data_IF_572511104521
#
_entry.id   IF_572511104521
#
_cell.length_a   1.000
_cell.length_b   1.000
_cell.length_c   1.000
_cell.angle_alpha   90.00
_cell.angle_beta   90.00
_cell.angle_gamma   90.00
#
_symmetry.space_group_name_H-M   'P 1'
#
loop_
_entity.id
_entity.type
_entity.pdbx_description
1 polymer ?
#
# COMPACT_ATOMS: atom_id res chain seq x y z
N UNK A 1 -34.32 -109.55 3.81
CA UNK A 1 -33.91 -108.60 5.30
C UNK A 1 -34.77 -108.56 6.22
N UNK A 2 -35.30 -109.33 7.09
CA UNK A 2 -36.04 -109.42 8.21
C UNK A 2 -36.95 -108.48 9.00
N UNK A 3 -37.87 -108.14 9.74
CA UNK A 3 -38.84 -107.03 9.79
C UNK A 3 -37.76 -106.54 11.12
N UNK A 4 -37.13 -107.04 12.15
CA UNK A 4 -36.09 -105.94 12.68
C UNK A 4 -35.02 -104.94 11.89
N UNK A 5 -34.74 -105.44 10.92
CA UNK A 5 -33.94 -104.67 10.15
C UNK A 5 -34.01 -103.33 9.32
N UNK A 6 -35.64 -103.71 8.85
CA UNK A 6 -36.27 -102.43 8.43
C UNK A 6 -36.78 -101.30 9.44
N UNK A 7 -36.94 -101.92 11.06
CA UNK A 7 -37.61 -101.33 12.12
C UNK A 7 -36.35 -100.32 12.90
N UNK A 8 -34.65 -100.82 12.43
CA UNK A 8 -33.48 -100.51 13.28
C UNK A 8 -33.21 -99.03 11.87
N UNK A 9 -33.44 -99.59 11.03
CA UNK A 9 -33.47 -98.27 9.62
C UNK A 9 -33.77 -97.18 9.92
N UNK A 10 -35.62 -97.05 9.63
CA UNK A 10 -36.63 -96.19 10.12
C UNK A 10 -36.78 -95.80 11.43
N UNK A 11 -35.95 -95.93 12.56
CA UNK A 11 -35.72 -95.67 13.47
C UNK A 11 -34.12 -94.67 13.38
N UNK A 12 -33.34 -95.14 13.20
CA UNK A 12 -32.13 -94.48 12.18
C UNK A 12 -32.30 -93.48 12.04
N UNK A 13 -33.36 -93.26 10.74
CA UNK A 13 -33.74 -92.35 9.60
C UNK A 13 -34.47 -91.15 10.40
N UNK A 14 -35.25 -91.59 11.43
CA UNK A 14 -35.85 -90.80 12.53
C UNK A 14 -35.04 -90.03 13.19
N UNK A 15 -34.12 -90.65 13.90
CA UNK A 15 -33.03 -89.98 15.05
C UNK A 15 -32.59 -88.75 14.01
N UNK A 16 -32.09 -89.00 12.87
CA UNK A 16 -31.29 -88.31 12.14
C UNK A 16 -31.95 -87.02 11.61
N UNK A 17 -33.37 -87.50 11.32
CA UNK A 17 -34.36 -86.23 10.99
C UNK A 17 -34.39 -85.08 11.93
N UNK A 18 -34.58 -85.91 12.78
CA UNK A 18 -35.02 -85.28 14.16
C UNK A 18 -33.79 -83.95 14.76
N UNK A 19 -32.51 -84.74 14.72
CA UNK A 19 -31.22 -84.33 14.77
C UNK A 19 -31.11 -82.94 14.11
N UNK A 20 -31.31 -83.16 12.90
CA UNK A 20 -31.37 -81.84 11.87
C UNK A 20 -32.12 -80.82 12.44
N UNK A 21 -33.31 -81.01 12.29
CA UNK A 21 -34.74 -79.88 12.60
C UNK A 21 -34.12 -79.94 13.82
N UNK A 22 -33.62 -79.84 14.83
CA UNK A 22 -33.29 -79.28 16.23
C UNK A 22 -32.22 -78.47 16.12
N UNK A 23 -30.80 -78.90 15.28
CA UNK A 23 -29.91 -77.94 14.98
C UNK A 23 -30.29 -77.02 13.96
N UNK A 24 -31.80 -77.17 12.99
CA UNK A 24 -32.04 -76.13 12.34
C UNK A 24 -32.94 -75.11 12.86
N UNK A 25 -33.47 -75.17 14.42
CA UNK A 25 -34.38 -74.75 15.13
C UNK A 25 -33.45 -73.71 15.82
N UNK A 26 -32.01 -74.46 16.53
CA UNK A 26 -31.47 -73.81 16.91
C UNK A 26 -30.78 -72.56 16.39
N UNK A 27 -30.24 -72.68 15.11
CA UNK A 27 -29.75 -71.68 14.13
C UNK A 27 -31.09 -71.10 13.84
N UNK A 28 -31.90 -71.02 13.64
CA UNK A 28 -33.35 -70.09 13.31
C UNK A 28 -33.54 -69.15 14.78
N UNK A 29 -33.46 -69.84 15.87
CA UNK A 29 -33.35 -69.15 17.11
C UNK A 29 -32.29 -68.24 17.40
N UNK A 30 -31.09 -68.38 16.96
CA UNK A 30 -29.54 -67.40 17.29
C UNK A 30 -29.91 -66.33 15.93
N UNK A 31 -30.79 -66.72 14.73
CA UNK A 31 -30.79 -65.91 14.13
C UNK A 31 -32.06 -65.13 14.67
N UNK A 32 -32.75 -65.38 14.49
CA UNK A 32 -33.67 -64.27 15.41
C UNK A 32 -33.27 -63.64 16.57
N UNK A 33 -32.70 -63.96 17.06
CA UNK A 33 -32.00 -62.79 18.22
C UNK A 33 -30.77 -62.05 17.73
N UNK A 34 -30.06 -62.89 16.63
CA UNK A 34 -29.40 -61.60 16.05
C UNK A 34 -29.60 -60.63 15.57
N UNK A 35 -31.18 -60.79 14.70
CA UNK A 35 -32.26 -60.04 13.95
C UNK A 35 -32.67 -58.91 14.95
N UNK A 36 -33.07 -59.52 16.36
CA UNK A 36 -33.55 -58.26 17.24
C UNK A 36 -32.56 -57.66 17.57
N UNK A 37 -31.40 -58.03 18.14
CA UNK A 37 -30.42 -56.77 18.17
C UNK A 37 -29.93 -56.09 17.08
N UNK A 38 -29.87 -56.38 15.77
CA UNK A 38 -29.51 -55.90 14.59
C UNK A 38 -30.53 -54.26 14.45
N UNK A 39 -31.78 -54.96 14.76
CA UNK A 39 -32.72 -54.24 14.76
C UNK A 39 -33.05 -53.05 15.42
N UNK A 40 -32.59 -52.78 16.62
CA UNK A 40 -32.37 -52.38 17.77
C UNK A 40 -30.78 -51.53 17.56
N UNK A 41 -30.00 -51.79 17.14
CA UNK A 41 -28.49 -51.25 16.77
C UNK A 41 -28.77 -50.32 15.26
N UNK A 42 -29.71 -50.75 14.83
CA UNK A 42 -30.18 -49.92 13.31
C UNK A 42 -31.08 -48.90 14.26
N UNK A 43 -31.88 -48.71 14.52
CA UNK A 43 -32.87 -47.50 15.13
C UNK A 43 -31.46 -46.69 15.95
N UNK A 44 -31.09 -47.05 16.97
CA UNK A 44 -29.91 -46.17 17.30
C UNK A 44 -28.94 -45.45 16.90
N UNK A 45 -28.70 -46.03 15.62
CA UNK A 45 -27.21 -45.60 14.65
C UNK A 45 -28.25 -44.74 14.07
N UNK A 46 -29.36 -44.81 13.76
CA UNK A 46 -30.63 -43.84 12.87
C UNK A 46 -30.68 -42.33 13.76
N UNK A 47 -31.29 -42.53 14.89
CA UNK A 47 -30.90 -41.32 15.77
C UNK A 47 -30.11 -40.45 15.96
N UNK A 48 -28.71 -41.47 16.13
CA UNK A 48 -27.71 -40.72 16.20
C UNK A 48 -27.11 -39.87 15.21
N UNK A 49 -27.30 -40.34 13.85
CA UNK A 49 -27.25 -39.71 12.41
C UNK A 49 -27.79 -38.55 12.25
N UNK A 50 -29.43 -38.58 12.91
CA UNK A 50 -30.26 -37.29 12.95
C UNK A 50 -29.95 -36.71 13.74
N UNK A 51 -29.47 -36.54 14.67
CA UNK A 51 -29.02 -35.86 15.90
C UNK A 51 -27.32 -34.86 15.32
N UNK A 52 -26.68 -35.64 14.42
CA UNK A 52 -25.31 -35.19 13.95
C UNK A 52 -26.01 -34.48 12.77
N UNK A 53 -26.62 -34.79 12.32
CA UNK A 53 -27.12 -34.28 10.92
C UNK A 53 -27.92 -32.60 10.96
N UNK A 54 -28.89 -32.55 12.33
CA UNK A 54 -28.94 -31.37 12.83
C UNK A 54 -28.17 -30.36 13.61
N UNK A 55 -27.18 -31.05 13.94
CA UNK A 55 -25.99 -30.36 14.58
C UNK A 55 -25.26 -29.75 13.77
N UNK A 56 -25.14 -30.38 12.41
CA UNK A 56 -24.15 -29.87 11.57
C UNK A 56 -25.11 -28.75 10.70
N UNK A 57 -26.17 -29.20 10.51
CA UNK A 57 -27.20 -27.96 9.96
C UNK A 57 -27.19 -26.88 10.64
N UNK A 58 -27.10 -26.20 11.90
CA UNK A 58 -27.10 -25.23 13.09
C UNK A 58 -25.17 -24.74 13.09
N UNK A 59 -24.85 -25.81 12.64
CA UNK A 59 -23.35 -24.96 12.39
C UNK A 59 -22.89 -24.51 10.73
N UNK A 60 -23.47 -25.15 10.17
CA UNK A 60 -23.03 -24.76 8.63
C UNK A 60 -24.29 -23.33 8.37
N UNK A 61 -25.43 -23.04 9.37
CA UNK A 61 -25.83 -21.49 9.50
C UNK A 61 -25.06 -20.75 10.03
N UNK A 62 -24.03 -21.23 11.07
CA UNK A 62 -23.37 -20.35 11.79
C UNK A 62 -21.91 -19.67 10.83
N UNK A 63 -21.72 -20.98 10.09
CA UNK A 63 -20.50 -20.68 9.20
C UNK A 63 -21.21 -19.64 8.18
N UNK A 64 -21.66 -19.76 7.78
CA UNK A 64 -22.60 -18.94 6.47
C UNK A 64 -22.70 -17.78 6.98
N UNK A 65 -23.45 -17.22 8.25
CA UNK A 65 -23.78 -15.91 8.87
C UNK A 65 -22.01 -15.40 9.20
N UNK A 66 -21.16 -16.33 9.56
CA UNK A 66 -19.84 -16.06 10.23
C UNK A 66 -19.23 -15.42 8.31
N UNK A 67 -19.10 -16.08 7.44
CA UNK A 67 -18.48 -15.98 5.89
C UNK A 67 -18.86 -14.17 5.71
N UNK A 68 -20.23 -13.97 5.79
CA UNK A 68 -21.20 -12.87 5.47
C UNK A 68 -20.67 -11.88 5.98
N UNK A 69 -20.05 -11.81 7.62
CA UNK A 69 -19.32 -10.73 8.39
C UNK A 69 -18.18 -11.04 8.05
N UNK A 70 -17.82 -11.45 7.58
CA UNK A 70 -15.74 -11.64 7.41
C UNK A 70 -15.59 -11.03 6.08
N UNK A 71 -17.11 -11.53 4.79
CA UNK A 71 -16.69 -10.74 3.82
C UNK A 71 -16.88 -9.04 3.64
N UNK A 72 -17.94 -8.93 4.55
CA UNK A 72 -18.28 -7.50 4.70
C UNK A 72 -17.27 -6.23 5.11
N UNK A 73 -16.85 -7.18 6.53
CA UNK A 73 -15.48 -6.86 7.01
C UNK A 73 -14.03 -6.77 5.92
N UNK A 74 -13.86 -7.51 5.45
CA UNK A 74 -12.73 -7.65 4.62
C UNK A 74 -12.85 -6.67 3.30
N UNK A 75 -14.06 -5.74 2.91
CA UNK A 75 -14.26 -4.93 1.99
C UNK A 75 -13.86 -3.58 2.49
N UNK A 76 -14.31 -3.53 3.55
CA UNK A 76 -13.96 -2.50 4.99
C UNK A 76 -12.52 -2.48 5.16
N UNK A 77 -11.93 -3.42 5.59
CA UNK A 77 -10.39 -3.41 5.66
C UNK A 77 -9.56 -3.28 4.47
N UNK A 78 -10.11 -3.64 3.61
CA UNK A 78 -9.46 -3.25 2.11
C UNK A 78 -9.84 -1.53 1.37
N UNK A 79 -11.04 -1.03 1.99
CA UNK A 79 -10.80 0.35 1.13
C UNK A 79 -9.84 1.45 2.65
N UNK A 80 -9.83 0.81 4.11
CA UNK A 80 -9.37 1.25 4.93
C UNK A 80 -7.75 1.27 4.34
N UNK A 81 -7.24 0.32 3.87
CA UNK A 81 -5.92 0.65 3.47
C UNK A 81 -5.18 1.26 2.46
N UNK A 82 -6.46 1.31 1.29
CA UNK A 82 -6.19 1.99 -0.13
C UNK A 82 -6.68 3.32 0.26
N UNK A 83 -7.12 3.81 1.46
CA UNK A 83 -7.27 5.39 2.20
C UNK A 83 -6.19 6.03 2.87
N UNK A 84 -5.18 4.89 3.50
CA UNK A 84 -4.36 4.85 3.62
C UNK A 84 -3.18 5.73 2.90
N UNK A 85 -2.75 4.26 2.33
CA UNK A 85 -2.12 4.55 1.03
C UNK A 85 -2.08 5.55 0.13
N UNK A 86 -3.34 6.18 0.19
CA UNK A 86 -3.56 7.54 -0.68
C UNK A 86 -3.03 8.28 -0.13
N UNK A 87 -3.20 8.11 1.66
CA UNK A 87 -3.58 9.57 2.31
C UNK A 87 -1.69 9.65 2.40
N UNK A 88 -0.81 8.95 2.78
CA UNK A 88 0.64 8.56 2.82
C UNK A 88 1.39 8.93 1.42
N UNK A 89 0.97 8.68 0.13
CA UNK A 89 1.05 9.49 -1.16
C UNK A 89 0.95 10.66 -1.17
N UNK A 90 -0.11 11.28 -0.86
CA UNK A 90 -0.46 13.00 -1.03
C UNK A 90 -0.07 13.31 0.06
N UNK A 91 -0.07 13.43 1.59
CA UNK A 91 0.37 13.72 2.44
C UNK A 91 2.21 14.70 2.18
N UNK A 92 2.94 13.76 1.87
CA UNK A 92 4.50 14.05 1.87
C UNK A 92 4.71 15.67 0.28
N UNK A 93 3.58 14.85 -0.75
CA UNK A 93 3.63 15.68 -1.70
C UNK A 93 3.12 17.05 -1.74
N UNK A 94 2.05 17.19 -0.72
CA UNK A 94 1.06 18.36 0.01
C UNK A 94 2.18 18.93 0.88
N UNK A 95 2.84 18.16 1.14
CA UNK A 95 4.33 18.49 2.36
C UNK A 95 5.16 19.83 1.58
N UNK A 96 5.46 18.72 0.49
CA UNK A 96 6.38 19.69 -0.30
C UNK A 96 6.34 20.85 -1.28
N UNK A 97 5.34 20.22 -1.27
CA UNK A 97 4.43 21.31 -2.12
C UNK A 97 4.12 23.04 -1.35
N UNK A 98 4.18 23.21 -0.26
CA UNK A 98 3.72 23.96 0.41
C UNK A 98 5.21 24.40 1.50
N UNK A 99 6.35 23.55 1.01
CA UNK A 99 7.78 23.91 1.77
C UNK A 99 8.32 24.85 0.20
N UNK A 100 7.97 24.24 -1.24
CA UNK A 100 8.57 24.84 -2.09
C UNK A 100 7.92 26.22 -2.73
N UNK A 101 6.67 25.87 -2.33
CA UNK A 101 6.11 27.37 -2.12
C UNK A 101 6.03 28.77 -1.38
N UNK A 102 6.86 28.58 -0.34
CA UNK A 102 7.66 28.94 0.75
C UNK A 102 9.08 29.45 0.65
N UNK A 103 9.74 28.81 -0.18
CA UNK A 103 11.23 29.00 -0.42
C UNK A 103 11.83 30.10 -0.92
N UNK A 104 12.35 30.89 -0.18
CA UNK A 104 13.37 32.41 -0.48
C UNK A 104 13.90 31.90 -2.28
N UNK A 105 14.40 30.96 -2.62
CA UNK A 105 14.96 30.88 -3.76
C UNK A 105 14.17 31.19 -4.88
N UNK A 106 12.74 30.40 -4.61
CA UNK A 106 12.10 30.62 -5.84
C UNK A 106 11.31 31.88 -5.89
N UNK A 107 11.08 32.30 -4.69
CA UNK A 107 10.72 33.91 -4.99
C UNK A 107 11.96 34.82 -5.26
N UNK A 108 13.67 34.53 -5.14
CA UNK A 108 14.35 35.15 -6.47
C UNK A 108 14.32 34.80 -7.62
N UNK A 109 14.11 33.47 -7.78
CA UNK A 109 14.05 33.39 -8.99
C UNK A 109 12.86 34.08 -9.90
N UNK A 110 11.85 34.07 -9.13
CA UNK A 110 10.51 35.14 -10.35
C UNK A 110 10.86 36.18 -10.06
N UNK A 111 11.31 36.42 -8.83
CA UNK A 111 11.59 38.54 -9.00
C UNK A 111 12.73 38.60 -10.38
N UNK A 112 13.90 37.93 -10.46
CA UNK A 112 14.69 38.12 -10.90
C UNK A 112 14.38 37.88 -12.48
N UNK A 113 13.60 36.81 -12.54
CA UNK A 113 13.60 36.75 -14.18
C UNK A 113 12.50 37.37 -14.77
N UNK A 114 11.60 37.37 -13.70
CA UNK A 114 9.89 38.42 -14.12
C UNK A 114 10.41 40.12 -14.50
N UNK A 115 10.90 40.50 -13.02
CA UNK A 115 11.01 41.88 -13.44
C UNK A 115 12.84 42.28 -13.59
N UNK A 116 13.34 41.92 -13.08
CA UNK A 116 15.26 42.40 -13.79
C UNK A 116 15.57 41.83 -15.40
N UNK A 117 15.13 40.60 -16.25
CA UNK A 117 15.18 39.88 -17.39
C UNK A 117 14.32 40.85 -18.35
N UNK A 118 13.05 41.26 -18.18
CA UNK A 118 12.34 42.37 -18.91
C UNK A 118 13.06 43.52 -19.28
N UNK A 119 13.54 44.38 -17.71
CA UNK A 119 14.49 45.61 -17.91
C UNK A 119 15.75 45.55 -18.66
N UNK A 120 16.38 44.10 -18.27
CA UNK A 120 17.58 44.05 -19.01
C UNK A 120 17.58 43.82 -20.33
N UNK A 121 16.50 43.26 -20.65
CA UNK A 121 16.18 43.55 -21.98
C UNK A 121 15.97 44.50 -22.77
N UNK A 122 15.44 45.42 -22.11
CA UNK A 122 14.90 46.97 -22.21
C UNK A 122 16.51 47.88 -22.35
N UNK A 123 17.28 47.43 -21.26
CA UNK A 123 18.75 47.65 -22.12
C UNK A 123 19.57 47.35 -22.95
N UNK A 124 19.29 46.17 -23.09
CA UNK A 124 20.36 45.26 -24.19
C UNK A 124 20.06 44.96 -25.03
N UNK A 125 18.63 45.50 -25.70
CA UNK A 125 17.98 46.22 -27.22
C UNK A 125 19.18 47.01 -27.90
N UNK A 126 20.57 46.78 -28.67
CA UNK A 126 21.38 47.53 -29.30
C UNK A 126 21.01 47.88 -30.46
N UNK A 127 19.82 48.01 -31.08
CA UNK A 127 19.21 48.96 -32.18
C UNK A 127 18.44 49.39 -31.98
N UNK A 128 18.09 50.43 -31.82
CA UNK A 128 17.45 51.59 -32.17
C UNK A 128 17.93 53.01 -31.41
N UNK A 129 18.76 53.83 -32.37
CA UNK A 129 18.76 55.22 -31.55
C UNK A 129 20.38 55.08 -30.81
N UNK A 130 20.87 55.79 -31.27
CA UNK A 130 22.63 56.70 -30.62
C UNK A 130 21.73 57.98 -31.19
N UNK A 131 21.18 58.35 -29.94
CA UNK A 131 20.91 59.75 -29.27
C UNK A 131 21.99 60.27 -28.34
N UNK A 132 23.03 61.01 -28.91
CA UNK A 132 23.29 62.36 -28.36
C UNK A 132 23.63 62.68 -27.09
N UNK A 133 23.58 61.55 -25.65
CA UNK A 133 23.66 60.63 -24.27
C UNK A 133 24.92 60.70 -24.34
N UNK A 134 25.53 61.65 -23.09
CA UNK A 134 26.72 61.22 -22.37
C UNK A 134 27.07 60.00 -21.95
N UNK A 135 28.33 59.45 -22.19
CA UNK A 135 28.56 58.28 -22.41
C UNK A 135 28.58 57.69 -21.00
N UNK A 136 28.63 58.81 -20.29
CA UNK A 136 28.60 58.47 -18.49
C UNK A 136 27.50 58.41 -18.05
N UNK A 137 26.26 58.90 -18.98
CA UNK A 137 25.30 59.07 -17.78
C UNK A 137 24.78 57.54 -17.96
N UNK A 138 24.90 56.73 -19.46
CA UNK A 138 24.66 55.31 -19.32
C UNK A 138 25.53 54.29 -18.95
N UNK A 139 26.49 54.71 -18.16
CA UNK A 139 27.41 53.59 -17.25
C UNK A 139 26.23 53.94 -15.87
N UNK A 140 26.62 55.24 -15.77
CA UNK A 140 25.81 55.71 -14.71
C UNK A 140 24.55 54.72 -14.32
N UNK A 141 23.59 54.51 -15.26
CA UNK A 141 22.29 54.36 -14.67
C UNK A 141 22.61 52.65 -14.78
N UNK A 142 23.28 52.00 -15.60
CA UNK A 142 23.60 50.83 -15.94
C UNK A 142 24.59 50.18 -14.16
N UNK A 143 24.89 50.74 -13.76
CA UNK A 143 25.77 50.39 -12.42
C UNK A 143 24.84 51.05 -11.13
N UNK A 144 23.94 52.14 -11.38
CA UNK A 144 22.75 52.16 -10.37
C UNK A 144 22.01 51.05 -10.24
N UNK A 145 21.79 50.50 -11.56
CA UNK A 145 20.55 49.08 -11.65
C UNK A 145 21.40 47.90 -10.97
N UNK A 146 22.31 47.72 -11.35
CA UNK A 146 23.21 46.80 -11.20
C UNK A 146 23.61 46.66 -9.32
N UNK A 147 23.81 48.20 -8.99
CA UNK A 147 24.04 48.00 -7.48
C UNK A 147 22.31 47.85 -6.90
N UNK A 148 21.39 48.17 -7.44
CA UNK A 148 20.25 48.16 -7.07
C UNK A 148 19.72 46.22 -6.63
N UNK A 149 19.98 45.56 -8.19
CA UNK A 149 19.96 43.91 -8.24
C UNK A 149 21.00 43.62 -6.75
N UNK A 150 22.46 43.67 -7.28
CA UNK A 150 23.35 43.26 -6.18
C UNK A 150 22.90 43.58 -4.43
N UNK A 151 22.28 44.71 -4.10
CA UNK A 151 21.44 44.74 -2.61
C UNK A 151 20.62 44.04 -2.58
N UNK A 152 19.59 43.64 -3.44
CA UNK A 152 18.48 42.75 -3.43
C UNK A 152 18.73 41.52 -3.47
N UNK A 153 20.17 41.04 -3.86
CA UNK A 153 20.60 39.99 -4.10
C UNK A 153 21.24 39.13 -2.71
N UNK A 154 22.09 40.14 -2.33
CA UNK A 154 22.19 40.39 -1.03
C UNK A 154 21.71 40.08 -0.04
N UNK A 155 20.20 40.75 -0.10
CA UNK A 155 19.10 40.27 1.15
C UNK A 155 18.60 38.91 0.99
N UNK A 156 18.19 38.44 -0.44
CA UNK A 156 17.65 37.42 -0.37
C UNK A 156 19.11 35.71 -0.13
N UNK A 157 20.41 36.45 -0.21
CA UNK A 157 21.26 35.70 0.29
C UNK A 157 21.26 35.33 1.97
N UNK A 158 21.07 36.03 2.37
CA UNK A 158 20.48 36.27 4.12
C UNK A 158 19.30 35.25 4.19
N UNK A 159 18.54 35.69 3.76
CA UNK A 159 17.10 34.70 3.58
C UNK A 159 17.30 33.65 3.33
N UNK A 160 18.05 33.00 2.55
CA UNK A 160 18.36 32.33 1.99
C UNK A 160 19.42 31.16 2.68
N UNK A 161 19.95 31.64 3.55
CA UNK A 161 20.74 31.04 4.64
C UNK A 161 20.48 31.02 5.60
N UNK A 162 19.41 31.44 6.31
CA UNK A 162 18.38 30.90 7.46
C UNK A 162 17.78 29.79 7.13
N UNK A 163 17.10 29.50 5.64
CA UNK A 163 16.44 29.10 5.09
C UNK A 163 17.07 27.54 5.29
N UNK A 164 18.25 27.26 4.32
CA UNK A 164 19.00 26.15 3.93
C UNK A 164 19.77 26.14 5.28
N UNK A 165 20.20 26.85 6.37
CA UNK A 165 20.31 26.15 7.60
C UNK A 165 19.24 25.29 8.30
N UNK A 166 18.38 26.26 8.42
CA UNK A 166 17.07 25.47 9.47
C UNK A 166 16.32 23.78 8.29
N UNK A 167 16.73 24.02 6.92
CA UNK A 167 16.08 22.51 6.42
C UNK A 167 17.50 21.57 6.45
N UNK A 168 18.54 22.47 6.74
CA UNK A 168 19.89 21.45 6.81
C UNK A 168 19.86 20.83 8.31
N UNK A 169 19.37 21.43 9.50
CA UNK A 169 19.13 20.62 10.59
C UNK A 169 18.04 19.89 11.19
N UNK A 170 17.02 20.16 9.93
CA UNK A 170 16.13 19.50 9.72
C UNK A 170 16.08 17.95 9.14
N UNK A 171 16.90 17.36 8.78
CA UNK A 171 17.67 16.81 7.65
C UNK A 171 18.84 15.79 8.56
N UNK A 172 19.00 14.46 8.64
CA UNK A 172 19.99 13.55 9.57
C UNK A 172 21.19 13.80 8.66
N UNK A 173 20.69 13.88 7.32
CA UNK A 173 22.14 13.79 6.68
C UNK A 173 22.78 15.26 6.46
N UNK A 174 22.67 16.15 6.27
CA UNK A 174 23.22 17.21 5.85
C UNK A 174 23.55 17.88 7.64
N UNK A 175 22.37 17.56 8.27
CA UNK A 175 22.55 18.07 9.59
C UNK A 175 23.90 18.22 10.58
N UNK A 176 24.53 17.46 10.31
CA UNK A 176 25.85 17.29 10.46
C UNK A 176 27.01 17.89 9.99
N UNK A 177 26.64 18.27 8.81
CA UNK A 177 27.76 19.44 7.70
C UNK A 177 26.57 21.13 8.04
N UNK A 178 25.86 21.39 9.13
CA UNK A 178 24.81 22.60 8.96
C UNK A 178 25.94 23.48 9.38
N UNK A 179 27.16 23.69 8.97
CA UNK A 179 27.82 24.73 9.63
C UNK A 179 27.77 26.00 8.59
N UNK A 180 28.32 27.21 9.60
CA UNK A 180 27.69 28.36 9.14
C UNK A 180 28.71 28.58 7.90
N UNK A 181 29.77 27.92 7.57
CA UNK A 181 30.12 28.06 6.37
C UNK A 181 29.85 27.56 5.19
N UNK A 182 29.33 25.83 5.07
CA UNK A 182 28.97 25.05 4.26
C UNK A 182 27.36 25.70 3.69
N UNK A 183 26.55 26.55 5.36
CA UNK A 183 25.49 27.09 4.85
C UNK A 183 25.08 28.49 3.88
N UNK A 184 26.67 28.96 4.01
CA UNK A 184 27.19 30.74 3.41
C UNK A 184 27.37 30.02 1.60
N UNK A 185 27.68 28.68 1.86
CA UNK A 185 28.93 28.28 0.06
C UNK A 185 27.52 27.96 -0.08
N UNK A 186 26.47 27.10 0.24
CA UNK A 186 25.29 26.90 -0.31
C UNK A 186 24.10 27.82 -0.80
N UNK A 187 23.91 28.71 0.20
CA UNK A 187 23.33 30.19 -0.24
C UNK A 187 24.05 30.85 -1.41
N UNK A 188 25.23 31.10 -1.76
CA UNK A 188 25.83 31.55 -2.54
C UNK A 188 25.60 31.09 -3.84
N UNK A 189 26.03 29.59 -3.81
CA UNK A 189 25.62 28.83 -5.04
C UNK A 189 24.12 28.64 -5.70
N UNK A 190 23.41 28.67 -4.84
CA UNK A 190 21.63 28.47 -5.18
C UNK A 190 21.71 30.10 -5.90
N UNK A 191 22.48 31.47 -5.54
CA UNK A 191 22.14 32.39 -6.42
C UNK A 191 23.21 32.43 -7.71
N UNK A 192 24.57 32.17 -7.41
CA UNK A 192 25.46 32.10 -8.36
C UNK A 192 24.99 31.56 -10.08
N UNK A 193 24.64 30.59 -9.65
CA UNK A 193 24.67 29.08 -10.70
C UNK A 193 23.39 29.35 -11.79
N UNK A 194 22.09 29.79 -11.27
CA UNK A 194 21.20 30.10 -11.75
C UNK A 194 21.72 31.39 -13.21
N UNK A 195 22.32 32.69 -12.36
CA UNK A 195 22.82 33.18 -12.90
C UNK A 195 23.65 33.39 -14.08
N UNK A 196 24.96 32.01 -13.56
CA UNK A 196 25.95 31.96 -14.35
C UNK A 196 24.99 31.04 -15.30
N UNK A 197 24.38 30.23 -15.63
CA UNK A 197 22.95 29.37 -16.29
C UNK A 197 22.86 30.48 -17.77
N UNK A 198 21.81 31.54 -17.05
CA UNK A 198 21.18 32.75 -17.85
C UNK A 198 22.66 33.33 -18.66
N UNK A 199 23.86 33.79 -18.16
CA UNK A 199 24.78 34.39 -19.05
C UNK A 199 25.26 33.18 -19.74
N UNK A 200 25.49 32.03 -19.80
CA UNK A 200 26.11 30.80 -20.31
C UNK A 200 25.25 30.94 -21.91
N UNK A 201 23.78 30.93 -21.26
CA UNK A 201 22.84 30.56 -22.37
C UNK A 201 22.78 31.90 -23.17
N UNK A 202 22.34 33.34 -22.54
CA UNK A 202 22.54 34.39 -23.39
C UNK A 202 23.74 34.64 -24.30
N UNK A 203 24.57 34.19 -24.02
CA UNK A 203 26.36 34.14 -25.04
C UNK A 203 26.50 33.22 -25.92
N UNK A 204 25.18 32.10 -25.85
CA UNK A 204 25.64 30.82 -26.61
C UNK A 204 24.47 31.27 -27.99
N UNK A 205 23.25 32.27 -27.63
CA UNK A 205 22.47 32.83 -28.58
C UNK A 205 23.12 33.86 -29.11
N UNK A 206 24.04 34.35 -29.18
CA UNK A 206 24.63 35.45 -29.92
C UNK A 206 25.96 35.09 -30.55
N UNK A 207 26.35 33.41 -30.41
CA UNK A 207 27.52 32.96 -31.34
C UNK A 207 26.91 32.50 -32.56
#
# INVERSE_FOLDING_TARGET
MDYEGKKKIHCKLVDHHSSRINALEEKVQLLWDAARKNNFEIHELEFKAQDAEKRLEILTSQVEKMADIISEKWIQIRQLEQAVQMTEMRAPKVKRQLTFSKCPFVEFIKNLFGHHLETLKGILHPYGSYSAADPNSYWAQALHHLRGAFSSAKQYHYKLQRFVKQEMERNELPGALANEEVVFLVASALIVFPIYIAFTFLFSHFR
#
